data_IF_346044174201
#
_entry.id   IF_346044174201
#
_cell.length_a   1.000
_cell.length_b   1.000
_cell.length_c   1.000
_cell.angle_alpha   90.00
_cell.angle_beta   90.00
_cell.angle_gamma   90.00
#
_symmetry.space_group_name_H-M   'P 1'
#
loop_
_entity.id
_entity.type
_entity.pdbx_description
1 polymer ?
#
# COMPACT_ATOMS: atom_id res chain seq x y z
N UNK A 1 7.89 1.29 7.40
CA UNK A 1 9.15 0.95 7.79
C UNK A 1 8.43 -0.33 7.75
N UNK A 2 9.58 -1.60 7.21
CA UNK A 2 8.89 -2.60 7.31
C UNK A 2 9.48 -3.79 9.04
N UNK A 3 8.33 -4.44 9.31
CA UNK A 3 8.42 -5.02 10.49
C UNK A 3 8.84 -6.35 10.31
N UNK A 4 9.09 -7.22 10.91
CA UNK A 4 9.65 -9.02 10.64
C UNK A 4 8.32 -9.56 11.55
N UNK A 5 7.52 -10.11 10.56
CA UNK A 5 6.41 -10.60 11.68
C UNK A 5 6.76 -12.62 10.91
N UNK A 6 7.32 -13.05 10.19
CA UNK A 6 7.91 -14.21 10.10
C UNK A 6 9.26 -14.49 9.11
N UNK A 7 9.72 -15.34 9.25
CA UNK A 7 10.48 -15.14 8.17
C UNK A 7 10.56 -14.93 6.81
N UNK A 8 9.32 -15.22 6.10
CA UNK A 8 8.96 -15.62 4.52
C UNK A 8 8.31 -14.60 4.96
N UNK A 9 8.02 -13.29 5.44
CA UNK A 9 6.53 -12.09 6.09
C UNK A 9 7.00 -11.10 6.91
N UNK A 10 6.66 -9.81 5.80
CA UNK A 10 7.10 -8.92 6.65
C UNK A 10 5.73 -8.04 6.23
N UNK A 11 5.51 -6.92 7.61
CA UNK A 11 4.76 -5.81 7.49
C UNK A 11 5.28 -4.72 7.37
N UNK A 12 4.28 -3.79 6.64
CA UNK A 12 4.78 -2.76 6.09
C UNK A 12 3.76 -1.43 7.16
N UNK A 13 4.36 -1.16 7.60
CA UNK A 13 3.77 0.39 8.77
C UNK A 13 4.10 1.39 8.50
N UNK A 14 3.48 2.94 8.65
CA UNK A 14 4.01 3.90 9.19
C UNK A 14 5.24 4.21 10.07
N UNK A 15 4.79 3.45 11.27
CA UNK A 15 5.78 3.87 12.55
C UNK A 15 5.56 2.01 13.29
N UNK A 16 6.47 2.24 14.45
CA UNK A 16 6.19 0.66 15.13
C UNK A 16 4.61 0.38 16.11
N UNK A 17 4.08 1.68 16.25
CA UNK A 17 3.03 1.40 17.23
C UNK A 17 1.70 1.64 16.25
N UNK A 18 1.86 1.67 14.81
CA UNK A 18 0.89 1.92 13.90
C UNK A 18 0.72 0.03 13.43
N UNK A 19 -1.32 0.74 12.84
CA UNK A 19 -1.23 -0.51 12.42
C UNK A 19 -0.67 -1.02 10.94
N UNK A 20 -0.80 -2.94 10.51
CA UNK A 20 -0.29 -2.98 9.12
C UNK A 20 -0.87 -2.56 7.97
N UNK A 21 -0.17 -1.71 7.28
CA UNK A 21 -1.17 -0.85 5.96
C UNK A 21 -0.16 -2.09 4.96
N UNK A 22 0.71 -2.77 4.83
CA UNK A 22 0.79 -3.80 3.88
C UNK A 22 1.32 -4.67 4.32
N UNK A 23 1.62 -6.22 3.69
CA UNK A 23 2.40 -7.12 3.69
C UNK A 23 2.67 -7.59 2.44
N UNK A 24 4.35 -7.65 2.72
CA UNK A 24 5.28 -8.14 1.73
C UNK A 24 6.03 -9.81 2.38
N UNK A 25 5.47 -10.31 1.44
CA UNK A 25 5.90 -12.17 1.33
C UNK A 25 6.90 -13.13 0.29
N UNK A 26 7.89 -13.47 0.86
CA UNK A 26 8.17 -14.19 0.33
C UNK A 26 7.75 -15.05 -1.04
N UNK A 27 7.87 -14.80 -2.61
CA UNK A 27 7.24 -15.52 -3.32
C UNK A 27 7.96 -15.67 -4.34
N UNK A 28 8.50 -16.84 -4.82
CA UNK A 28 9.23 -17.82 -4.92
C UNK A 28 11.05 -16.81 -4.95
N UNK A 29 12.14 -16.52 -5.79
CA UNK A 29 12.93 -15.85 -5.43
C UNK A 29 13.07 -14.16 -5.28
N UNK A 30 11.42 -13.89 -5.13
CA UNK A 30 11.34 -12.32 -5.04
C UNK A 30 10.46 -11.77 -3.57
N UNK A 31 9.66 -11.30 -3.41
CA UNK A 31 9.01 -10.46 -2.53
C UNK A 31 7.32 -10.02 -3.24
N UNK A 32 6.58 -10.51 -2.91
CA UNK A 32 4.87 -9.46 -3.20
C UNK A 32 4.77 -8.68 -1.99
N UNK A 33 4.20 -7.79 -2.50
CA UNK A 33 3.66 -6.24 -2.06
C UNK A 33 1.78 -6.82 -2.24
N UNK A 34 1.22 -6.80 -1.24
CA UNK A 34 -0.38 -7.62 -1.07
C UNK A 34 -0.36 -6.17 -0.14
N UNK A 35 -1.64 -5.79 -0.48
CA UNK A 35 -2.41 -4.27 0.80
C UNK A 35 -2.78 -5.02 1.67
N UNK A 36 -2.58 -4.94 3.08
CA UNK A 36 -2.99 -5.51 3.81
C UNK A 36 -4.83 -4.69 3.77
N UNK A 37 -5.92 -6.16 4.16
CA UNK A 37 -7.36 -5.72 3.97
C UNK A 37 -7.76 -6.13 5.24
N UNK A 38 -8.40 -5.84 6.42
CA UNK A 38 -9.19 -7.02 7.15
C UNK A 38 -10.24 -7.84 7.31
N UNK A 39 -10.42 -7.56 5.32
CA UNK A 39 -11.86 -8.35 5.48
C UNK A 39 -11.24 -9.35 4.83
N UNK A 40 -9.69 -9.63 4.55
CA UNK A 40 -8.91 -10.65 3.43
C UNK A 40 -9.87 -10.83 2.10
N UNK A 41 -10.84 -10.61 1.94
CA UNK A 41 -11.45 -10.31 0.39
C UNK A 41 -11.07 -9.41 -0.37
N UNK A 42 -10.39 -8.78 -0.26
CA UNK A 42 -10.07 -7.41 -0.76
C UNK A 42 -7.97 -7.71 -0.72
N UNK A 43 -7.60 -8.37 -0.61
CA UNK A 43 -5.97 -8.41 -0.78
C UNK A 43 -5.70 -8.16 -1.76
N UNK A 44 -5.74 -6.75 -2.42
CA UNK A 44 -4.78 -6.12 -4.10
C UNK A 44 -3.48 -6.76 -4.04
N UNK A 45 -3.28 -8.07 -4.67
CA UNK A 45 -1.77 -7.41 -5.06
C UNK A 45 -1.34 -6.58 -6.03
N UNK A 46 -0.60 -5.85 -5.48
CA UNK A 46 0.25 -4.54 -5.99
C UNK A 46 1.66 -4.70 -7.13
N UNK A 47 2.17 -5.99 -6.98
CA UNK A 47 3.50 -6.38 -7.68
C UNK A 47 4.57 -7.21 -6.90
N UNK A 48 5.58 -7.88 -7.78
CA UNK A 48 6.17 -8.15 -7.32
C UNK A 48 8.10 -8.11 -6.78
N UNK A 49 8.72 -7.83 -6.78
CA UNK A 49 10.12 -7.10 -6.27
C UNK A 49 10.96 -7.71 -5.90
N UNK A 50 12.07 -7.58 -6.38
CA UNK A 50 13.54 -8.45 -5.94
C UNK A 50 13.84 -7.85 -4.81
N UNK A 51 13.57 -7.46 -3.72
CA UNK A 51 13.89 -6.88 -2.68
C UNK A 51 12.34 -6.82 -1.67
N UNK A 52 12.43 -6.91 -0.33
CA UNK A 52 11.57 -6.29 0.46
C UNK A 52 11.46 -4.80 0.53
N UNK A 53 12.71 -3.73 0.53
CA UNK A 53 13.10 -3.09 0.50
C UNK A 53 11.86 -1.89 -0.55
N UNK A 54 12.55 -2.71 -1.78
CA UNK A 54 11.36 -2.21 -2.89
C UNK A 54 10.21 -2.51 -2.99
N UNK A 55 9.70 -3.41 -2.27
CA UNK A 55 8.38 -3.84 -2.13
C UNK A 55 7.66 -2.14 -1.37
N UNK A 56 8.62 -1.87 -0.25
CA UNK A 56 8.28 -1.12 0.55
C UNK A 56 8.10 0.29 0.17
N UNK A 57 9.58 0.92 -0.64
CA UNK A 57 9.26 1.98 -1.49
C UNK A 57 8.17 2.16 -2.28
N UNK A 58 7.45 0.93 -3.19
CA UNK A 58 6.73 1.11 -4.05
C UNK A 58 5.51 1.26 -3.21
N UNK A 59 4.78 0.64 -1.76
CA UNK A 59 3.93 0.85 -1.48
C UNK A 59 3.42 2.26 -0.93
N UNK A 60 5.04 2.81 -0.24
CA UNK A 60 4.45 4.70 -0.30
C UNK A 60 3.91 5.16 -1.15
N UNK A 61 4.77 5.11 -2.68
CA UNK A 61 4.48 5.82 -3.49
C UNK A 61 2.53 5.51 -3.92
N UNK A 62 2.52 4.07 -4.01
CA UNK A 62 1.16 3.53 -4.31
C UNK A 62 0.08 4.54 -3.39
N UNK A 63 0.58 4.79 -2.17
CA UNK A 63 -0.38 5.67 -1.39
C UNK A 63 -0.59 6.78 -1.61
N UNK A 64 0.72 7.23 -2.32
CA UNK A 64 1.10 9.02 -2.41
C UNK A 64 0.09 8.91 -3.44
N UNK A 65 -0.21 8.14 -4.46
CA UNK A 65 -0.66 8.39 -5.88
C UNK A 65 -2.16 8.39 -5.83
N UNK A 66 -2.59 7.52 -4.29
CA UNK A 66 -4.18 7.55 -4.15
C UNK A 66 -4.43 8.66 -3.34
N UNK A 67 -3.84 9.27 -2.98
CA UNK A 67 -4.00 10.51 -2.06
C UNK A 67 -3.77 11.38 -2.91
N UNK A 68 -2.98 11.37 -3.87
CA UNK A 68 -3.47 12.60 -4.65
C UNK A 68 -4.29 12.31 -6.12
N UNK A 69 -5.14 11.26 -6.42
CA UNK A 69 -6.25 11.16 -6.97
C UNK A 69 -7.04 11.13 -6.56
N UNK A 70 -7.33 10.74 -5.08
CA UNK A 70 -8.79 11.18 -4.16
C UNK A 70 -8.66 12.92 -4.01
N UNK A 71 -7.97 13.65 -4.27
CA UNK A 71 -7.55 15.02 -3.93
C UNK A 71 -8.25 15.68 -5.29
N UNK A 72 -7.89 15.22 -6.11
CA UNK A 72 -8.24 16.08 -7.84
C UNK A 72 -9.50 15.58 -8.20
N UNK A 73 -10.02 14.27 -7.96
CA UNK A 73 -11.63 13.76 -8.05
C UNK A 73 -12.51 14.68 -6.92
N UNK A 74 -12.25 15.00 -5.83
CA UNK A 74 -12.95 15.99 -4.80
C UNK A 74 -13.11 17.12 -5.53
N UNK A 75 -11.67 17.67 -6.04
CA UNK A 75 -11.69 19.20 -6.56
C UNK A 75 -12.44 19.70 -7.73
N UNK A 76 -12.48 18.91 -8.48
CA UNK A 76 -13.24 18.45 -9.77
C UNK A 76 -14.87 18.67 -9.31
N UNK A 77 -15.37 17.51 -8.08
CA UNK A 77 -16.56 17.62 -8.06
C UNK A 77 -17.07 18.68 -7.28
N UNK A 78 -16.54 19.23 -6.59
CA UNK A 78 -16.97 20.92 -5.90
C UNK A 78 -16.83 21.72 -7.16
N UNK A 79 -15.68 21.86 -8.25
CA UNK A 79 -15.56 22.76 -9.36
C UNK A 79 -17.20 22.85 -9.63
N UNK A 80 -17.77 21.36 -9.97
CA UNK A 80 -19.03 21.18 -10.92
C UNK A 80 -20.66 21.59 -10.16
N UNK A 81 -20.24 21.77 -8.70
CA UNK A 81 -21.16 22.33 -8.09
C UNK A 81 -21.73 23.95 -7.65
N UNK A 82 -20.69 24.77 -8.14
CA UNK A 82 -20.20 26.32 -8.19
C UNK A 82 -21.34 26.36 -9.77
N UNK A 83 -21.33 25.84 -10.68
CA UNK A 83 -22.05 26.19 -11.76
C UNK A 83 -23.43 25.93 -12.14
N UNK A 84 -24.45 26.39 -10.62
CA UNK A 84 -25.77 26.79 -11.35
C UNK A 84 -26.40 27.21 -10.56
#
# INVERSE_FOLDING_TARGET
MLDRADDDRLLVRASPEAPPEAVVERFGGGWRLTRWSVDRAGDESLGVYTAAELAEAAWWRHLDRDRGQRTATRSEAARRLGDA
#
